data_IF_931532680696
#
_entry.id   IF_931532680696
#
_cell.length_a   1.000
_cell.length_b   1.000
_cell.length_c   1.000
_cell.angle_alpha   90.00
_cell.angle_beta   90.00
_cell.angle_gamma   90.00
#
_symmetry.space_group_name_H-M   'P 1'
#
loop_
_entity.id
_entity.type
_entity.pdbx_description
1 polymer ?
#
# COMPACT_ATOMS: atom_id res chain seq x y z
N UNK A 1 -3.03 -21.68 -24.59
CA UNK A 1 -3.10 -21.56 -23.07
C UNK A 1 -2.73 -22.71 -22.40
N UNK A 2 -1.76 -22.92 -21.45
CA UNK A 2 -1.83 -23.43 -20.93
C UNK A 2 -2.31 -24.10 -19.31
N UNK A 3 -3.56 -24.82 -19.29
CA UNK A 3 -4.23 -24.38 -18.16
C UNK A 3 -3.91 -25.12 -16.83
N UNK A 4 -2.45 -26.08 -16.40
CA UNK A 4 -2.28 -27.00 -15.33
C UNK A 4 -1.42 -25.49 -14.64
N UNK A 5 -0.76 -24.60 -15.69
CA UNK A 5 0.16 -23.39 -14.92
C UNK A 5 -0.68 -22.54 -14.66
N UNK A 6 -1.97 -22.24 -15.45
CA UNK A 6 -3.24 -20.90 -15.10
C UNK A 6 -3.25 -21.47 -14.01
N UNK A 7 -4.45 -22.56 -13.62
CA UNK A 7 -4.63 -22.72 -12.25
C UNK A 7 -3.34 -22.51 -11.78
N UNK A 8 -2.21 -23.02 -10.95
CA UNK A 8 -1.05 -22.86 -10.46
C UNK A 8 -0.81 -20.83 -10.09
N UNK A 9 -0.72 -20.50 -10.90
CA UNK A 9 -1.02 -19.06 -11.16
C UNK A 9 -2.09 -18.45 -10.11
N UNK A 10 -3.81 -18.94 -10.87
CA UNK A 10 -4.58 -18.81 -10.15
C UNK A 10 -4.64 -19.01 -8.24
N UNK A 11 -3.93 -20.00 -8.45
CA UNK A 11 -4.26 -20.66 -6.56
C UNK A 11 -2.57 -19.59 -5.90
N UNK A 12 -1.77 -19.18 -6.58
CA UNK A 12 -0.52 -18.11 -5.88
C UNK A 12 -1.01 -17.15 -5.30
N UNK A 13 -2.30 -16.42 -6.50
CA UNK A 13 -2.96 -15.11 -6.51
C UNK A 13 -3.42 -14.99 -5.56
N UNK A 14 -4.53 -15.77 -5.34
CA UNK A 14 -5.28 -16.09 -4.82
C UNK A 14 -4.95 -16.29 -2.80
N UNK A 15 -3.87 -16.98 -2.66
CA UNK A 15 -3.37 -17.38 -1.66
C UNK A 15 -2.41 -15.92 -1.26
N UNK A 16 -1.71 -15.25 -2.39
CA UNK A 16 -0.97 -14.13 -1.85
C UNK A 16 -1.67 -13.04 -1.57
N UNK A 17 -3.11 -12.67 -2.42
CA UNK A 17 -3.83 -12.20 -1.73
C UNK A 17 -4.65 -12.04 -0.31
N UNK A 18 -4.61 -13.11 -0.17
CA UNK A 18 -5.36 -13.90 1.03
C UNK A 18 -4.72 -13.29 2.22
N UNK A 19 -3.17 -13.19 1.84
CA UNK A 19 -1.82 -13.32 2.97
C UNK A 19 -2.10 -11.75 3.95
N UNK A 20 -2.80 -11.00 2.91
CA UNK A 20 -2.13 -9.32 2.81
C UNK A 20 -3.24 -8.90 3.06
N UNK A 21 -4.37 -9.31 2.93
CA UNK A 21 -5.79 -8.73 3.61
C UNK A 21 -5.80 -8.33 4.90
N UNK A 22 -6.13 -7.01 5.04
CA UNK A 22 -6.40 -5.96 6.40
C UNK A 22 -6.38 -6.85 7.74
N UNK A 23 -7.73 -8.28 7.93
CA UNK A 23 -7.69 -8.77 8.83
C UNK A 23 -6.75 -9.98 8.76
N UNK A 24 -6.14 -10.50 8.34
CA UNK A 24 -4.90 -11.55 8.03
C UNK A 24 -3.93 -10.94 8.47
N UNK A 25 -4.13 -9.91 8.58
CA UNK A 25 -2.74 -9.31 8.56
C UNK A 25 -2.88 -8.65 10.32
N UNK A 26 -3.59 -8.31 10.95
CA UNK A 26 -4.10 -7.41 12.60
C UNK A 26 -4.13 -9.11 13.09
N UNK A 27 -4.82 -10.16 12.30
CA UNK A 27 -4.63 -11.73 13.16
C UNK A 27 -3.20 -12.10 13.39
N UNK A 28 -2.16 -12.04 12.55
CA UNK A 28 -0.97 -12.16 12.45
C UNK A 28 -0.27 -11.62 13.53
N UNK A 29 -0.46 -10.04 13.70
CA UNK A 29 -0.21 -9.19 14.89
C UNK A 29 -0.36 -9.52 16.19
N UNK A 30 -1.36 -9.70 16.09
CA UNK A 30 -1.85 -10.10 17.62
C UNK A 30 -1.81 -11.58 17.91
N UNK A 31 -1.56 -12.56 17.42
CA UNK A 31 -1.10 -13.37 17.53
C UNK A 31 0.01 -13.65 18.80
N UNK A 32 -0.85 -14.37 19.74
CA UNK A 32 0.71 -14.85 20.88
C UNK A 32 0.73 -13.56 21.64
N UNK A 33 -0.41 -12.01 21.48
CA UNK A 33 0.17 -10.80 22.46
C UNK A 33 -0.57 -10.67 23.61
N UNK A 34 -0.30 -10.74 24.47
CA UNK A 34 -0.95 -9.99 25.53
C UNK A 34 -0.87 -8.52 26.01
N UNK A 35 -1.45 -7.83 26.97
CA UNK A 35 -1.96 -6.33 26.90
C UNK A 35 -2.08 -6.75 28.46
N UNK A 36 -1.54 -5.49 29.12
CA UNK A 36 -1.92 -5.46 30.49
C UNK A 36 -2.83 -4.28 30.56
N UNK A 37 -2.81 -3.31 31.22
CA UNK A 37 -4.03 -2.85 31.76
C UNK A 37 -5.15 -2.21 30.67
N UNK A 38 -5.64 -1.35 29.90
CA UNK A 38 -6.44 -1.09 29.04
C UNK A 38 -5.87 -0.80 28.00
N UNK A 39 -6.87 -1.61 26.34
CA UNK A 39 -6.99 -1.69 25.39
C UNK A 39 -7.63 -0.39 25.12
N UNK A 40 -7.00 0.61 24.27
CA UNK A 40 -7.90 1.80 23.70
C UNK A 40 -7.42 1.32 22.31
N UNK A 41 -8.18 1.25 21.40
CA UNK A 41 -8.51 1.32 19.94
C UNK A 41 -8.29 2.36 18.91
N UNK A 42 -7.39 3.02 18.46
CA UNK A 42 -7.42 3.44 17.37
C UNK A 42 -7.02 3.09 16.31
N UNK A 43 -8.03 3.03 15.08
CA UNK A 43 -7.79 2.67 13.81
C UNK A 43 -8.02 3.58 12.66
N UNK A 44 -7.02 3.69 12.00
CA UNK A 44 -7.04 4.96 11.02
C UNK A 44 -7.03 4.37 9.54
N UNK A 45 -7.20 4.96 8.38
CA UNK A 45 -7.27 5.10 6.96
C UNK A 45 -8.10 4.31 6.16
N UNK A 46 -7.88 3.89 5.11
CA UNK A 46 -9.32 3.23 4.15
C UNK A 46 -9.58 1.36 4.67
N UNK A 47 -8.62 0.88 5.16
CA UNK A 47 -8.58 -0.60 5.80
C UNK A 47 -9.22 -0.22 7.24
N UNK A 48 -9.18 0.80 8.01
CA UNK A 48 -9.29 1.30 9.38
C UNK A 48 -10.79 0.41 9.72
N UNK A 49 -11.70 0.77 9.22
CA UNK A 49 -12.97 -0.43 9.49
C UNK A 49 -12.72 -1.70 9.49
N UNK A 50 -11.98 -2.60 8.69
CA UNK A 50 -11.85 -3.83 8.33
C UNK A 50 -11.07 -4.19 9.57
N UNK A 51 -9.90 -3.71 9.68
CA UNK A 51 -8.80 -3.76 10.83
C UNK A 51 -9.15 -3.54 12.26
N UNK A 52 -10.10 -2.60 12.63
CA UNK A 52 -10.36 -2.30 14.15
C UNK A 52 -11.55 -3.95 13.97
N UNK A 53 -12.02 -4.14 12.80
CA UNK A 53 -12.87 -5.36 13.15
C UNK A 53 -12.70 -7.04 13.93
N UNK A 54 -11.29 -6.73 12.81
CA UNK A 54 -10.17 -8.01 13.08
C UNK A 54 -9.78 -7.59 14.40
N UNK A 55 -9.11 -6.86 15.24
CA UNK A 55 -9.06 -6.22 16.16
C UNK A 55 -10.04 -7.27 17.48
N UNK A 56 -11.14 -6.06 16.99
CA UNK A 56 -12.32 -6.88 17.95
C UNK A 56 -12.60 -8.22 17.90
N UNK A 57 -12.62 -8.96 16.71
CA UNK A 57 -12.85 -10.43 16.46
C UNK A 57 -11.90 -11.07 17.76
N UNK A 58 -10.75 -10.82 17.79
CA UNK A 58 -9.14 -11.18 17.76
C UNK A 58 -9.51 -10.94 19.94
N UNK A 59 -9.36 -9.61 20.08
CA UNK A 59 -9.58 -9.13 21.47
C UNK A 59 -10.81 -9.66 22.09
N UNK A 60 -12.25 -8.85 21.89
CA UNK A 60 -13.19 -9.37 22.47
C UNK A 60 -13.16 -8.20 23.52
N UNK A 61 -13.18 -8.18 24.81
CA UNK A 61 -14.26 -7.58 25.69
C UNK A 61 -12.46 -6.83 26.72
N UNK A 62 -10.93 -7.04 25.85
CA UNK A 62 -10.29 -7.10 26.04
C UNK A 62 -10.14 -5.05 25.24
N UNK A 63 -10.64 -5.34 24.76
CA UNK A 63 -10.90 -3.46 24.14
C UNK A 63 -11.52 -2.70 24.99
N UNK A 64 -10.98 -1.93 25.63
CA UNK A 64 -11.92 -1.17 26.99
C UNK A 64 -13.13 -0.01 25.87
N UNK A 65 -12.21 0.50 24.73
CA UNK A 65 -13.09 1.63 23.90
C UNK A 65 -12.29 1.66 23.05
N UNK A 66 -12.94 2.23 21.57
CA UNK A 66 -12.03 2.66 20.47
C UNK A 66 -12.31 3.81 19.25
N UNK A 67 -11.84 3.89 18.59
CA UNK A 67 -12.15 5.29 17.65
C UNK A 67 -11.73 4.18 15.82
N UNK A 68 -12.43 4.31 15.31
CA UNK A 68 -12.39 4.24 14.02
C UNK A 68 -12.74 5.25 12.81
N UNK A 69 -11.49 5.85 12.09
CA UNK A 69 -11.30 6.72 11.48
C UNK A 69 -11.23 6.51 9.45
N UNK A 70 -12.27 6.74 8.89
CA UNK A 70 -12.06 5.91 7.60
C UNK A 70 -12.43 7.02 6.67
N UNK A 71 -12.77 6.83 5.30
CA UNK A 71 -12.93 7.20 4.23
C UNK A 71 -14.62 7.36 3.86
N UNK A 72 -15.39 8.08 3.79
CA UNK A 72 -16.88 7.93 3.15
C UNK A 72 -17.27 6.39 2.51
N UNK A 73 -18.12 5.94 3.28
CA UNK A 73 -18.91 4.68 2.79
C UNK A 73 -17.87 3.37 3.15
N UNK A 74 -16.60 3.43 4.27
CA UNK A 74 -15.97 2.27 4.34
C UNK A 74 -16.77 1.93 5.39
N UNK A 75 -17.73 2.11 6.76
CA UNK A 75 -17.67 1.62 7.69
C UNK A 75 -18.92 1.05 7.04
N UNK A 76 -18.65 -0.58 7.59
CA UNK A 76 -19.69 -1.27 6.85
C UNK A 76 -20.83 -1.97 8.12
N UNK A 77 -20.75 -1.35 9.80
CA UNK A 77 -21.31 -1.68 10.81
C UNK A 77 -21.10 -1.03 11.76
N UNK A 78 -21.75 -1.05 13.03
CA UNK A 78 -21.08 -0.75 14.35
C UNK A 78 -20.17 -2.20 14.51
N UNK A 79 -19.07 -1.53 15.34
CA UNK A 79 -18.20 -2.64 16.14
C UNK A 79 -18.50 -1.96 17.66
N UNK A 80 -18.37 -3.21 18.65
CA UNK A 80 -18.65 -2.95 20.15
C UNK A 80 -17.72 -2.24 20.59
N UNK A 81 -17.61 -1.34 21.67
CA UNK A 81 -17.30 -0.37 22.16
C UNK A 81 -16.30 0.95 21.74
N UNK A 82 -16.97 0.60 20.21
CA UNK A 82 -15.58 1.35 18.84
C UNK A 82 -16.68 2.72 18.05
N UNK A 83 -16.33 3.56 18.52
CA UNK A 83 -17.08 4.62 17.59
C UNK A 83 -16.31 4.93 16.17
N UNK A 84 -17.01 5.01 15.46
CA UNK A 84 -16.56 5.17 13.73
C UNK A 84 -17.28 6.18 13.25
N UNK A 85 -16.23 6.61 12.46
CA UNK A 85 -16.37 7.95 11.89
C UNK A 85 -15.76 8.01 10.43
N UNK A 86 -16.65 8.74 9.27
CA UNK A 86 -16.01 8.63 7.89
C UNK A 86 -15.86 10.13 7.76
N UNK A 87 -14.68 10.16 7.16
CA UNK A 87 -13.93 11.71 7.01
C UNK A 87 -13.31 11.83 5.46
N UNK A 88 -13.10 12.90 5.05
CA UNK A 88 -12.21 13.13 3.80
C UNK A 88 -11.11 12.12 3.59
N UNK A 89 -11.39 12.03 2.15
CA UNK A 89 -10.14 11.81 1.47
C UNK A 89 -10.05 11.88 0.14
N UNK A 90 -8.69 12.34 -0.51
CA UNK A 90 -7.43 12.28 -0.15
C UNK A 90 -6.90 14.20 0.13
N UNK A 91 -8.34 14.81 0.41
CA UNK A 91 -8.22 16.00 0.93
C UNK A 91 -8.76 16.02 2.30
N UNK A 92 -8.18 16.10 3.86
CA UNK A 92 -9.49 16.22 5.14
C UNK A 92 -10.10 17.14 4.88
N UNK A 93 -11.08 16.81 5.93
CA UNK A 93 -12.27 17.93 6.12
C UNK A 93 -12.72 18.40 7.44
N UNK A 94 -13.38 18.38 7.92
CA UNK A 94 -14.21 19.18 9.40
C UNK A 94 -14.27 17.82 10.55
N UNK A 95 -14.85 16.69 9.33
CA UNK A 95 -15.27 15.44 9.88
C UNK A 95 -13.45 14.87 10.05
N UNK A 96 -12.87 14.89 9.31
CA UNK A 96 -10.91 14.67 9.52
C UNK A 96 -10.70 14.43 10.88
N UNK A 97 -11.17 16.48 11.23
CA UNK A 97 -10.11 17.46 12.30
C UNK A 97 -11.14 16.55 13.35
N UNK A 98 -12.93 16.21 13.79
CA UNK A 98 -13.74 16.17 14.71
C UNK A 98 -12.74 14.77 15.47
N UNK A 99 -12.75 13.77 14.10
CA UNK A 99 -12.43 12.45 14.23
C UNK A 99 -10.98 12.00 14.83
N UNK A 100 -10.75 12.97 14.84
CA UNK A 100 -8.79 13.34 15.30
C UNK A 100 -8.39 13.47 16.47
N UNK A 101 -10.04 14.55 16.88
CA UNK A 101 -10.25 15.27 17.89
C UNK A 101 -10.63 13.86 19.07
N UNK A 102 -11.34 13.08 19.05
CA UNK A 102 -12.34 12.22 19.59
C UNK A 102 -10.68 10.85 19.87
N UNK A 103 -9.90 10.69 19.14
CA UNK A 103 -8.56 9.56 18.80
C UNK A 103 -8.14 10.54 20.08
N UNK A 104 -7.56 11.57 20.10
CA UNK A 104 -6.69 12.24 21.15
C UNK A 104 -7.60 12.26 22.35
N UNK A 105 -8.32 12.49 22.69
CA UNK A 105 -9.30 12.53 24.01
C UNK A 105 -8.95 11.10 24.75
N UNK A 106 -9.29 10.41 23.65
CA UNK A 106 -9.56 8.73 24.17
C UNK A 106 -8.00 8.47 24.67
N UNK A 107 -7.05 9.10 24.20
CA UNK A 107 -5.65 8.57 24.65
C UNK A 107 -4.73 9.29 25.69
N UNK A 108 -5.68 10.50 26.07
CA UNK A 108 -5.29 11.49 26.88
C UNK A 108 -5.26 10.94 28.45
N UNK A 109 -4.59 10.81 29.24
CA UNK A 109 -4.15 10.32 30.87
C UNK A 109 -4.14 9.03 30.99
N UNK A 110 -3.63 7.80 29.92
CA UNK A 110 -3.67 7.03 30.17
C UNK A 110 -2.29 6.44 30.94
N UNK A 111 -2.28 5.36 31.75
CA UNK A 111 -1.00 4.62 32.31
C UNK A 111 0.05 4.41 31.77
N UNK A 112 1.06 3.84 32.44
CA UNK A 112 2.06 3.23 31.73
C UNK A 112 2.06 1.61 31.84
N UNK A 113 0.70 1.24 32.30
CA UNK A 113 -0.12 -0.28 32.08
C UNK A 113 -0.71 -0.53 30.69
N UNK A 114 -0.93 0.78 30.11
CA UNK A 114 -2.36 1.38 29.29
C UNK A 114 -1.62 0.65 28.02
N UNK A 115 -2.58 0.39 26.80
CA UNK A 115 -1.84 0.30 25.90
C UNK A 115 -2.93 0.94 24.49
N UNK A 116 -2.40 1.59 23.43
CA UNK A 116 -2.93 2.26 22.54
C UNK A 116 -2.40 1.19 21.06
N UNK A 117 -3.90 0.15 21.01
CA UNK A 117 -3.49 -0.02 19.51
C UNK A 117 -3.60 0.53 18.36
N UNK A 118 -2.65 0.71 18.12
CA UNK A 118 -3.21 1.89 17.05
C UNK A 118 -2.72 1.22 15.52
N UNK A 119 -3.69 1.22 14.75
CA UNK A 119 -3.68 0.63 13.39
C UNK A 119 -4.11 1.43 12.00
N UNK A 120 -2.93 1.34 11.35
CA UNK A 120 -2.72 2.15 10.37
C UNK A 120 -3.11 1.53 8.97
N UNK A 121 -3.23 2.62 7.94
CA UNK A 121 -3.53 2.11 6.67
C UNK A 121 -3.21 2.71 5.79
N UNK A 122 -3.00 3.07 4.27
CA UNK A 122 -3.01 3.99 3.19
C UNK A 122 -4.23 4.81 3.52
N UNK A 123 -3.88 6.61 3.10
CA UNK A 123 -5.13 7.36 3.19
C UNK A 123 -4.82 8.25 4.20
N UNK A 124 -4.34 7.16 5.74
CA UNK A 124 -4.03 8.45 6.69
C UNK A 124 -3.56 9.31 6.76
N UNK A 125 -2.55 10.33 5.93
CA UNK A 125 -2.25 11.47 5.87
C UNK A 125 -3.23 12.68 5.84
N UNK A 126 -5.01 12.24 5.15
CA UNK A 126 -5.90 13.25 5.29
C UNK A 126 -7.14 12.70 6.18
N UNK A 127 -7.24 11.46 6.05
CA UNK A 127 -7.99 10.94 7.18
C UNK A 127 -7.85 11.08 8.81
N UNK A 128 -6.45 11.13 9.53
CA UNK A 128 -5.25 11.91 10.46
C UNK A 128 -5.21 12.77 10.65
N UNK A 129 -5.47 14.12 10.87
CA UNK A 129 -5.49 15.22 10.47
C UNK A 129 -5.90 16.12 11.74
N UNK A 130 -4.98 16.90 12.54
CA UNK A 130 -5.44 18.07 13.46
C UNK A 130 -4.71 19.11 13.26
N UNK A 131 -4.91 20.02 12.39
CA UNK A 131 -4.19 21.14 12.29
C UNK A 131 -4.01 22.18 13.40
N UNK A 132 -2.67 22.78 13.85
CA UNK A 132 -2.46 23.60 14.81
C UNK A 132 -2.33 25.32 14.28
N UNK A 133 -2.66 25.18 13.15
CA UNK A 133 -3.03 26.67 12.55
C UNK A 133 -4.64 26.63 11.72
N UNK A 134 -4.90 27.82 11.15
CA UNK A 134 -6.55 27.98 10.62
C UNK A 134 -6.76 26.83 9.68
N UNK A 135 -7.60 25.69 9.34
CA UNK A 135 -7.91 25.03 8.41
C UNK A 135 -7.51 25.68 6.92
N UNK A 136 -8.14 26.92 6.50
CA UNK A 136 -8.08 27.55 5.44
C UNK A 136 -6.54 28.06 5.07
N UNK A 137 -5.68 28.11 6.23
CA UNK A 137 -4.43 28.34 6.12
C UNK A 137 -3.63 27.02 5.73
N UNK A 138 -3.97 25.90 6.22
CA UNK A 138 -3.43 24.46 5.59
C UNK A 138 -3.68 24.02 4.57
N UNK A 139 -4.94 24.59 3.70
CA UNK A 139 -5.60 24.25 2.90
C UNK A 139 -4.56 25.15 1.92
N UNK A 140 -4.48 26.35 2.26
CA UNK A 140 -3.66 27.31 1.31
C UNK A 140 -2.22 26.76 1.03
N UNK A 141 -1.20 26.47 1.84
CA UNK A 141 0.06 25.88 2.32
C UNK A 141 -0.03 24.80 1.19
N UNK A 142 -1.05 23.89 1.12
CA UNK A 142 -0.65 22.53 0.96
C UNK A 142 -1.29 22.67 -0.81
N UNK A 143 -2.15 23.84 -1.12
CA UNK A 143 -2.14 24.13 -2.61
C UNK A 143 -0.80 24.89 -3.06
N UNK A 144 -0.07 25.72 -1.71
CA UNK A 144 1.05 26.09 -2.57
C UNK A 144 1.97 25.27 -2.94
N UNK A 145 2.08 24.27 -1.72
CA UNK A 145 3.32 23.12 -1.80
C UNK A 145 3.19 21.97 -3.22
N UNK A 146 1.79 21.73 -3.86
CA UNK A 146 1.73 21.03 -5.37
C UNK A 146 1.54 21.68 -6.21
N UNK A 147 1.62 23.17 -6.27
CA UNK A 147 1.17 23.97 -7.43
C UNK A 147 2.84 24.08 -7.79
N UNK A 148 3.73 24.64 -6.65
CA UNK A 148 5.24 24.52 -6.96
C UNK A 148 5.89 23.47 -7.15
N UNK A 149 5.39 22.45 -7.43
CA UNK A 149 5.97 21.02 -7.57
C UNK A 149 6.87 20.49 -6.44
N UNK A 150 6.67 20.94 -5.06
CA UNK A 150 7.20 20.13 -4.30
C UNK A 150 6.62 18.52 -4.16
N UNK A 151 8.03 17.59 -3.92
CA UNK A 151 7.67 16.40 -3.89
C UNK A 151 7.07 15.95 -2.44
N UNK A 152 6.89 14.80 -2.21
CA UNK A 152 6.08 14.09 -1.26
C UNK A 152 6.44 13.98 0.31
N UNK A 153 7.81 14.04 -0.05
CA UNK A 153 8.93 14.38 1.34
C UNK A 153 8.87 15.80 2.39
N UNK A 154 8.78 16.82 1.26
CA UNK A 154 8.83 18.14 0.84
C UNK A 154 7.29 18.43 1.79
N UNK A 155 6.44 17.85 1.03
CA UNK A 155 5.50 18.12 1.49
C UNK A 155 4.58 17.81 2.86
N UNK A 156 5.62 16.36 3.17
CA UNK A 156 5.28 15.95 4.48
C UNK A 156 6.09 16.40 5.53
N UNK A 157 7.15 17.06 5.19
CA UNK A 157 8.69 18.07 6.30
C UNK A 157 7.23 19.12 6.56
N UNK A 158 6.51 19.67 5.72
CA UNK A 158 5.87 20.98 6.19
C UNK A 158 4.54 20.68 6.75
N UNK A 159 3.87 19.84 6.74
CA UNK A 159 2.50 18.81 6.93
C UNK A 159 2.80 18.95 8.34
N UNK A 160 3.99 18.01 8.91
CA UNK A 160 4.17 17.03 10.27
C UNK A 160 4.74 18.50 11.26
N UNK A 161 4.87 19.38 10.62
CA UNK A 161 4.87 20.52 11.61
C UNK A 161 3.91 21.63 11.88
N UNK A 162 2.93 21.62 11.02
CA UNK A 162 1.30 22.26 11.23
C UNK A 162 0.55 20.82 11.87
N UNK A 163 0.74 19.81 12.21
CA UNK A 163 -0.07 18.74 12.47
C UNK A 163 0.07 18.75 13.94
N UNK A 164 -1.19 18.28 14.93
CA UNK A 164 -0.77 18.03 16.02
C UNK A 164 -0.41 16.31 16.45
N UNK A 165 -0.84 15.78 15.50
CA UNK A 165 -0.73 14.45 15.56
C UNK A 165 0.50 13.65 14.38
N UNK A 166 1.12 14.65 13.34
CA UNK A 166 1.79 13.66 12.79
C UNK A 166 3.44 14.35 13.53
N UNK A 167 4.03 13.19 12.53
CA UNK A 167 5.63 13.47 12.79
C UNK A 167 5.84 12.71 13.92
N UNK A 168 5.36 11.60 14.66
CA UNK A 168 5.32 11.12 15.77
C UNK A 168 4.51 11.59 17.11
N UNK A 169 4.20 13.19 17.07
CA UNK A 169 3.61 13.83 17.68
C UNK A 169 2.34 12.58 18.41
N UNK A 170 1.60 11.82 17.97
CA UNK A 170 0.03 11.21 18.67
C UNK A 170 0.78 9.83 19.11
N UNK A 171 2.06 9.23 18.87
CA UNK A 171 2.54 8.64 20.27
C UNK A 171 3.46 9.74 21.52
N UNK A 172 3.72 10.66 20.94
CA UNK A 172 4.30 11.64 22.01
C UNK A 172 2.57 11.60 23.39
N UNK A 173 1.25 12.10 22.63
CA UNK A 173 0.06 11.78 23.14
C UNK A 173 -0.38 11.03 23.81
N UNK A 174 0.61 10.00 23.78
CA UNK A 174 -0.27 8.57 24.56
C UNK A 174 0.49 8.74 25.35
N UNK A 175 1.63 8.71 25.56
CA UNK A 175 2.55 9.14 26.97
C UNK A 175 1.83 9.02 28.06
N UNK A 176 2.28 7.91 29.30
CA UNK A 176 3.35 7.29 29.14
C UNK A 176 2.58 5.69 29.11
N UNK A 177 1.13 5.56 28.03
CA UNK A 177 0.95 4.62 27.86
C UNK A 177 1.99 3.78 26.39
N UNK A 178 2.14 2.50 26.55
CA UNK A 178 2.76 2.13 25.23
C UNK A 178 1.20 1.87 23.86
N UNK A 179 2.17 2.56 22.56
CA UNK A 179 1.93 2.09 21.27
C UNK A 179 2.23 1.00 21.06
N UNK A 180 1.52 0.28 20.52
CA UNK A 180 1.51 -1.19 19.85
C UNK A 180 1.13 -0.86 18.38
N UNK A 181 1.88 -0.59 17.45
CA UNK A 181 1.11 -0.04 15.72
C UNK A 181 1.36 -1.15 14.79
N UNK A 182 0.29 -1.20 14.38
CA UNK A 182 -0.10 -2.23 13.02
C UNK A 182 -0.04 -1.46 12.02
N UNK A 183 0.51 -1.92 10.88
CA UNK A 183 0.27 -1.22 9.86
C UNK A 183 0.44 -1.61 8.28
N UNK A 184 -0.33 -1.30 7.73
CA UNK A 184 -0.49 -2.20 6.14
C UNK A 184 -0.09 -0.71 5.15
N UNK A 185 1.28 -0.99 4.51
CA UNK A 185 2.43 0.24 3.80
C UNK A 185 1.51 -0.22 2.49
N UNK A 186 1.22 1.27 2.10
CA UNK A 186 0.91 1.72 0.25
C UNK A 186 2.25 1.65 -0.44
N UNK A 187 3.24 2.11 0.60
CA UNK A 187 4.65 2.67 0.28
C UNK A 187 5.64 1.69 0.01
N UNK A 188 6.61 1.83 -1.06
CA UNK A 188 7.69 1.06 -1.30
C UNK A 188 8.77 1.45 -0.62
N UNK A 189 9.17 0.12 -0.12
CA UNK A 189 10.64 0.42 0.90
C UNK A 189 9.76 0.47 2.85
N UNK A 190 8.40 0.51 2.75
CA UNK A 190 7.78 0.80 3.80
C UNK A 190 8.23 1.99 4.82
N UNK A 191 8.66 3.29 4.35
CA UNK A 191 9.02 4.40 4.92
C UNK A 191 7.87 4.46 6.10
N UNK A 192 8.01 4.30 7.68
CA UNK A 192 7.26 4.49 8.08
C UNK A 192 6.90 6.17 8.62
N UNK A 193 7.87 6.83 8.35
CA UNK A 193 7.50 8.48 8.59
C UNK A 193 6.76 9.34 7.90
N UNK A 194 6.71 8.33 6.62
CA UNK A 194 6.10 8.87 5.22
C UNK A 194 4.43 8.66 5.25
N UNK A 195 4.49 6.94 6.10
CA UNK A 195 3.30 6.16 5.78
C UNK A 195 2.08 7.08 6.97
N UNK A 196 0.69 7.62 6.59
CA UNK A 196 0.28 8.89 7.40
C UNK A 196 1.07 10.19 7.94
N UNK A 197 2.14 10.33 7.29
CA UNK A 197 2.83 11.22 7.28
C UNK A 197 3.47 10.94 9.22
N UNK A 198 3.67 9.58 9.35
CA UNK A 198 4.51 9.43 10.65
C UNK A 198 3.89 9.53 11.88
N UNK A 199 2.65 9.43 12.31
CA UNK A 199 2.28 9.52 13.76
C UNK A 199 2.53 9.34 14.89
N UNK A 200 3.08 8.09 14.95
CA UNK A 200 3.58 6.86 15.61
C UNK A 200 5.46 6.59 15.29
N UNK A 201 5.96 7.85 14.55
CA UNK A 201 7.41 6.89 14.11
C UNK A 201 7.81 8.50 14.55
N UNK A 202 9.07 8.57 15.12
CA UNK A 202 9.96 9.61 15.01
C UNK A 202 10.26 10.41 13.82
N UNK A 203 10.31 11.65 13.47
CA UNK A 203 10.41 12.67 12.35
C UNK A 203 11.81 12.27 11.88
N UNK A 204 12.67 12.31 10.54
CA UNK A 204 13.93 12.14 10.20
C UNK A 204 13.71 13.40 10.12
N UNK A 205 12.95 14.39 9.68
CA UNK A 205 13.08 15.86 8.34
C UNK A 205 13.49 16.98 10.07
N UNK A 206 14.27 17.82 9.99
CA UNK A 206 14.96 18.92 10.55
C UNK A 206 14.33 19.93 10.49
N UNK A 207 13.89 20.74 11.44
CA UNK A 207 13.53 22.58 11.00
C UNK A 207 14.23 23.26 9.86
N UNK A 208 16.03 22.84 10.04
CA UNK A 208 16.51 23.24 8.70
C UNK A 208 15.96 23.00 7.70
N UNK A 209 15.65 21.78 7.12
CA UNK A 209 14.88 21.52 5.94
C UNK A 209 13.83 22.05 5.42
N UNK A 210 12.54 22.10 6.80
CA UNK A 210 11.55 23.33 6.36
C UNK A 210 11.72 24.22 6.46
N UNK A 211 12.96 25.26 6.52
CA UNK A 211 13.23 26.44 6.56
C UNK A 211 13.82 26.52 4.99
N UNK A 212 14.23 25.68 4.74
CA UNK A 212 14.49 25.64 3.16
C UNK A 212 14.06 25.57 2.20
N UNK A 213 13.08 24.71 2.45
CA UNK A 213 11.62 24.39 1.68
C UNK A 213 10.83 25.79 1.50
N UNK A 214 10.39 26.26 2.88
CA UNK A 214 10.13 27.78 2.63
C UNK A 214 10.68 28.45 1.86
N UNK A 215 11.68 28.75 1.69
CA UNK A 215 12.67 29.38 1.25
C UNK A 215 13.01 29.32 -0.34
N UNK A 216 12.73 27.35 -0.77
CA UNK A 216 13.12 27.12 -1.86
C UNK A 216 11.77 27.58 -2.78
N UNK A 217 10.66 27.36 -2.14
CA UNK A 217 9.10 27.68 -2.59
C UNK A 217 8.23 29.34 -2.85
N UNK A 218 9.36 30.10 -1.77
CA UNK A 218 8.62 31.14 -1.45
C UNK A 218 7.25 31.14 -0.78
N UNK A 219 7.40 29.98 0.12
CA UNK A 219 5.82 29.96 0.48
C UNK A 219 5.39 30.83 1.34
N UNK A 220 4.11 31.63 1.06
CA UNK A 220 3.28 32.44 2.19
C UNK A 220 2.87 32.06 3.26
N UNK A 221 3.18 32.26 4.39
CA UNK A 221 3.01 31.42 5.70
C UNK A 221 2.19 32.98 6.32
N UNK A 222 1.33 32.21 7.34
CA UNK A 222 0.63 33.08 8.18
C UNK A 222 1.86 32.83 9.74
N UNK A 223 1.86 33.88 10.63
CA UNK A 223 2.80 34.12 11.69
C UNK A 223 2.96 32.57 12.45
N UNK A 224 1.79 32.29 12.90
CA UNK A 224 1.79 30.63 13.41
C UNK A 224 2.28 29.93 12.89
N UNK A 225 2.16 29.69 11.62
CA UNK A 225 3.02 29.06 10.51
C UNK A 225 4.28 28.72 10.40
N UNK A 226 4.86 30.30 10.44
CA UNK A 226 6.17 30.72 10.58
C UNK A 226 6.65 30.38 12.16
N UNK A 227 6.14 30.07 13.09
CA UNK A 227 6.63 30.05 14.09
C UNK A 227 6.74 28.32 14.48
N UNK A 228 5.88 27.80 13.75
CA UNK A 228 5.44 26.33 13.87
C UNK A 228 6.60 25.54 13.23
N UNK A 229 6.75 26.11 12.09
CA UNK A 229 7.78 25.44 10.95
C UNK A 229 9.22 25.25 11.78
N UNK A 230 9.86 26.08 12.88
CA UNK A 230 10.73 26.14 13.65
C UNK A 230 10.64 25.45 14.88
N UNK A 231 9.77 24.92 15.09
CA UNK A 231 9.82 23.96 16.37
C UNK A 231 10.07 22.55 15.83
N UNK A 232 10.87 21.81 16.29
CA UNK A 232 11.11 20.76 16.02
C UNK A 232 10.23 19.25 16.43
N UNK A 233 10.46 18.43 15.54
CA UNK A 233 9.08 17.18 15.50
C UNK A 233 9.86 16.27 16.91
N UNK A 234 8.67 15.53 17.40
CA UNK A 234 9.78 14.35 17.99
C UNK A 234 11.13 13.05 17.02
N UNK A 235 12.12 13.51 17.97
CA UNK A 235 13.29 12.85 17.27
C UNK A 235 13.51 11.14 17.89
N UNK A 236 12.53 11.01 18.90
CA UNK A 236 12.63 9.66 19.52
C UNK A 236 11.46 9.59 20.15
N UNK A 237 11.20 8.18 20.26
CA UNK A 237 9.90 8.01 21.36
C UNK A 237 10.45 5.97 21.59
N UNK A 238 10.22 6.35 22.85
CA UNK A 238 10.72 5.02 23.78
C UNK A 238 9.41 4.16 23.55
N UNK A 239 8.07 5.00 23.52
CA UNK A 239 6.73 3.89 24.06
C UNK A 239 6.26 3.35 22.75
N UNK A 240 6.99 2.85 21.61
CA UNK A 240 6.27 2.97 20.28
C UNK A 240 6.67 1.37 19.97
N UNK A 241 6.39 0.46 19.82
CA UNK A 241 6.37 -0.97 18.81
C UNK A 241 5.90 -0.79 17.71
N UNK A 242 6.19 -0.88 16.52
CA UNK A 242 5.83 -0.93 15.15
C UNK A 242 5.62 -2.12 14.43
N UNK A 243 4.83 -2.93 13.76
CA UNK A 243 4.77 -4.14 12.73
C UNK A 243 3.89 -3.71 11.68
N UNK A 244 4.79 -3.94 10.99
CA UNK A 244 4.48 -3.75 9.29
C UNK A 244 4.14 -5.40 9.11
N UNK A 245 2.68 -5.23 8.98
CA UNK A 245 2.24 -6.93 8.88
C UNK A 245 1.52 -6.79 7.34
N UNK A 246 1.01 -5.85 6.73
CA UNK A 246 0.46 -5.88 5.52
C UNK A 246 1.70 -4.64 3.99
N UNK A 247 2.58 -5.52 3.76
CA UNK A 247 3.51 -4.84 2.38
C UNK A 247 3.73 -5.59 1.55
N UNK A 248 4.06 -5.07 -0.04
CA UNK A 248 4.51 -5.49 -1.04
C UNK A 248 5.66 -6.79 -0.53
N UNK A 249 6.33 -6.76 0.68
CA UNK A 249 7.38 -7.26 0.64
C UNK A 249 6.91 -8.96 1.38
N UNK A 250 5.21 -8.84 2.15
CA UNK A 250 4.85 -9.85 2.80
C UNK A 250 3.68 -10.40 1.48
N UNK A 251 3.40 -9.84 0.30
CA UNK A 251 2.55 -10.16 -0.72
C UNK A 251 3.66 -11.24 -1.20
N UNK A 252 4.67 -10.45 -1.66
CA UNK A 252 5.88 -11.52 -2.27
C UNK A 252 6.35 -12.85 -1.25
N UNK A 253 6.41 -12.61 0.23
CA UNK A 253 6.51 -13.78 0.66
C UNK A 253 5.60 -14.76 0.76
N UNK A 254 4.04 -14.72 0.41
CA UNK A 254 3.13 -15.32 0.31
C UNK A 254 3.05 -16.17 -0.92
N UNK A 255 3.63 -15.59 -1.66
CA UNK A 255 4.06 -15.91 -3.27
C UNK A 255 4.98 -16.73 -3.39
N UNK A 256 6.10 -17.38 -2.13
CA UNK A 256 7.27 -17.82 -2.13
C UNK A 256 6.71 -18.83 -1.88
N UNK A 257 6.19 -18.61 -0.57
CA UNK A 257 5.27 -19.81 -0.16
C UNK A 257 4.58 -21.06 -0.76
N UNK A 258 3.88 -20.33 -1.37
CA UNK A 258 2.66 -20.75 -2.27
C UNK A 258 3.48 -21.63 -3.59
N UNK A 259 4.47 -21.16 -4.23
CA UNK A 259 5.26 -21.29 -5.23
C UNK A 259 5.83 -22.58 -4.91
N UNK A 260 6.65 -22.68 -3.57
CA UNK A 260 6.93 -23.86 -3.04
C UNK A 260 6.05 -24.98 -2.65
N UNK A 261 4.93 -24.66 -2.45
CA UNK A 261 3.74 -26.26 -2.27
C UNK A 261 3.93 -26.71 -3.65
N UNK A 262 4.14 -26.06 -4.87
CA UNK A 262 3.62 -26.11 -6.45
C UNK A 262 5.51 -26.89 -6.67
N UNK A 263 6.35 -26.89 -6.05
CA UNK A 263 7.76 -28.00 -6.24
C UNK A 263 8.46 -27.01 -6.98
N UNK A 264 8.22 -25.09 -6.79
CA UNK A 264 8.68 -24.32 -7.28
C UNK A 264 10.11 -23.87 -6.23
N UNK A 265 11.34 -23.47 -7.01
CA UNK A 265 12.01 -22.93 -6.34
C UNK A 265 12.49 -21.26 -6.29
N UNK A 266 11.60 -20.72 -5.08
CA UNK A 266 11.37 -19.27 -5.21
C UNK A 266 12.88 -18.37 -5.13
N UNK A 267 12.93 -17.40 -6.22
CA UNK A 267 13.91 -16.45 -6.34
C UNK A 267 13.83 -15.27 -6.17
N UNK A 268 13.52 -14.73 -4.82
CA UNK A 268 13.14 -13.33 -4.71
C UNK A 268 14.10 -11.75 -5.47
N UNK A 269 13.72 -11.24 -6.64
CA UNK A 269 14.51 -10.35 -7.38
C UNK A 269 14.59 -9.04 -6.90
N UNK A 270 13.31 -8.50 -6.78
CA UNK A 270 12.98 -7.40 -5.32
C UNK A 270 11.42 -7.46 -4.99
N UNK A 271 11.74 -6.53 -3.68
CA UNK A 271 10.60 -6.15 -3.60
C UNK A 271 10.07 -4.35 -4.11
N UNK A 272 11.06 -3.63 -4.63
CA UNK A 272 11.11 -2.45 -5.05
C UNK A 272 11.21 -2.41 -6.37
N UNK A 273 10.88 -3.14 -7.18
CA UNK A 273 10.71 -2.73 -8.37
C UNK A 273 9.39 -1.92 -8.67
N UNK A 274 10.52 -0.45 -9.60
CA UNK A 274 10.13 0.92 -9.98
C UNK A 274 10.76 1.32 -11.22
N UNK A 275 10.19 0.30 -12.72
CA UNK A 275 10.59 0.70 -13.56
C UNK A 275 9.00 0.76 -14.34
N UNK A 276 9.47 0.96 -15.87
CA UNK A 276 8.27 0.82 -16.70
C UNK A 276 7.60 -0.65 -16.64
N UNK A 277 6.21 -0.73 -16.90
CA UNK A 277 5.69 -1.98 -17.18
C UNK A 277 6.16 -2.94 -18.16
N UNK A 278 6.17 -2.23 -19.49
CA UNK A 278 6.68 -2.98 -20.53
C UNK A 278 8.03 -4.00 -20.41
N UNK A 279 9.07 -2.66 -19.56
CA UNK A 279 10.15 -3.40 -19.50
C UNK A 279 10.72 -4.33 -18.47
N UNK A 280 9.65 -4.04 -17.44
CA UNK A 280 9.95 -5.10 -16.46
C UNK A 280 9.38 -6.81 -17.38
N UNK A 281 8.55 -6.56 -17.64
CA UNK A 281 8.01 -7.76 -18.43
C UNK A 281 8.83 -8.18 -19.72
N UNK A 282 9.18 -7.57 -20.03
CA UNK A 282 11.09 -7.78 -21.16
C UNK A 282 11.90 -8.59 -20.19
N UNK A 283 12.42 -7.62 -19.33
CA UNK A 283 13.35 -8.28 -18.11
C UNK A 283 12.89 -9.84 -17.72
N UNK A 284 11.42 -9.73 -17.15
CA UNK A 284 11.32 -11.53 -17.13
C UNK A 284 11.65 -12.61 -17.73
N UNK A 285 11.35 -12.18 -19.49
CA UNK A 285 11.20 -13.37 -19.95
C UNK A 285 12.83 -13.37 -20.78
N UNK A 286 13.60 -12.28 -21.03
CA UNK A 286 15.24 -12.51 -20.78
C UNK A 286 15.58 -13.60 -19.52
N UNK A 287 14.81 -13.26 -18.28
CA UNK A 287 15.44 -14.53 -17.15
C UNK A 287 15.10 -16.19 -17.55
N UNK A 288 13.47 -15.76 -18.12
CA UNK A 288 13.25 -16.90 -19.06
C UNK A 288 13.89 -17.56 -20.06
N UNK A 289 14.46 -17.36 -20.52
CA UNK A 289 15.38 -17.41 -22.18
C UNK A 289 16.95 -18.14 -21.48
N UNK A 290 16.79 -17.64 -20.11
CA UNK A 290 18.29 -18.09 -19.50
C UNK A 290 18.10 -19.48 -19.08
N UNK A 291 16.96 -19.44 -18.22
CA UNK A 291 16.92 -20.51 -17.21
C UNK A 291 15.90 -21.57 -17.85
N UNK A 292 15.07 -21.70 -19.12
CA UNK A 292 14.48 -22.34 -19.63
C UNK A 292 15.00 -23.66 -19.85
N UNK A 293 16.22 -24.03 -20.17
CA UNK A 293 16.89 -25.31 -20.36
C UNK A 293 17.49 -25.84 -18.95
N UNK A 294 17.14 -25.26 -17.68
CA UNK A 294 18.11 -25.56 -16.66
C UNK A 294 17.39 -26.97 -15.77
N UNK A 295 16.34 -27.41 -16.60
CA UNK A 295 15.57 -28.66 -16.12
C UNK A 295 14.93 -28.23 -14.59
N UNK A 296 15.04 -27.32 -13.98
CA UNK A 296 14.16 -26.79 -12.86
C UNK A 296 13.22 -26.27 -13.00
N UNK A 297 11.95 -26.63 -12.03
CA UNK A 297 11.61 -25.86 -11.80
C UNK A 297 11.44 -24.12 -10.53
N UNK A 298 11.78 -23.24 -11.13
CA UNK A 298 12.17 -22.11 -10.65
C UNK A 298 10.58 -20.87 -10.83
N UNK A 299 10.76 -20.62 -9.92
CA UNK A 299 9.70 -18.78 -9.65
C UNK A 299 10.67 -17.52 -9.04
N UNK A 300 10.46 -16.93 -10.13
CA UNK A 300 11.32 -15.22 -9.68
C UNK A 300 10.21 -14.52 -9.64
N UNK A 301 10.71 -13.77 -8.61
CA UNK A 301 8.97 -12.90 -7.88
C UNK A 301 9.95 -11.49 -7.80
N UNK A 302 9.17 -10.71 -8.63
CA UNK A 302 8.92 -9.00 -8.23
C UNK A 302 7.98 -8.01 -7.76
N UNK A 303 8.61 -7.98 -6.34
CA UNK A 303 7.14 -7.11 -6.03
C UNK A 303 7.71 -5.15 -6.29
N UNK A 304 6.91 -4.61 -6.44
CA UNK A 304 6.89 -3.41 -6.27
C UNK A 304 5.81 -2.08 -6.72
N UNK A 305 5.99 -1.23 -7.82
CA UNK A 305 5.06 -0.28 -8.43
C UNK A 305 5.16 0.55 -9.68
N UNK A 306 5.31 -0.62 -10.87
CA UNK A 306 5.42 -0.06 -12.45
C UNK A 306 5.14 0.89 -12.43
N UNK A 307 5.27 1.97 -13.87
CA UNK A 307 4.99 2.56 -14.33
C UNK A 307 4.36 2.62 -15.65
N UNK A 308 3.35 3.11 -16.10
CA UNK A 308 2.92 3.45 -17.71
C UNK A 308 3.38 4.47 -18.19
N UNK A 309 3.83 4.33 -19.94
CA UNK A 309 3.88 5.77 -20.03
C UNK A 309 2.92 5.74 -21.44
N UNK A 310 1.98 6.64 -20.56
CA UNK A 310 0.89 6.57 -21.31
C UNK A 310 1.06 7.36 -22.92
N UNK A 311 1.03 6.81 -23.79
CA UNK A 311 1.41 7.25 -25.82
C UNK A 311 0.30 6.97 -26.32
N UNK A 312 -0.56 6.37 -26.08
CA UNK A 312 -1.83 5.63 -26.59
C UNK A 312 -3.45 5.94 -25.78
N UNK A 313 -4.32 5.07 -26.47
CA UNK A 313 -5.85 6.14 -26.02
C UNK A 313 -6.74 4.38 -25.77
N UNK A 314 -5.56 3.42 -25.60
CA UNK A 314 -6.29 2.13 -25.23
C UNK A 314 -6.28 2.22 -23.81
N UNK A 315 -7.08 0.72 -23.18
CA UNK A 315 -7.08 0.33 -22.52
C UNK A 315 -6.40 -0.38 -21.57
N UNK A 316 -5.72 -0.28 -20.38
CA UNK A 316 -5.00 -1.45 -19.72
C UNK A 316 -4.17 -0.74 -18.55
N UNK A 317 -3.35 -1.18 -17.84
CA UNK A 317 -2.70 -1.22 -16.38
C UNK A 317 -1.23 -1.68 -16.73
N UNK A 318 -0.68 -1.53 -15.83
CA UNK A 318 0.88 -1.98 -15.51
C UNK A 318 1.34 -2.69 -15.43
N UNK A 319 0.03 -4.21 -14.48
CA UNK A 319 0.20 -5.91 -14.48
C UNK A 319 -0.43 -6.01 -16.01
N UNK A 320 -0.94 -5.58 -16.25
CA UNK A 320 -1.47 -6.04 -18.04
C UNK A 320 0.01 -5.71 -18.70
N UNK A 321 0.13 -4.47 -18.67
CA UNK A 321 0.96 -4.41 -19.55
C UNK A 321 2.70 -5.41 -19.16
N UNK A 322 2.73 -5.82 -17.85
CA UNK A 322 4.23 -6.82 -17.80
C UNK A 322 3.85 -8.18 -18.31
N UNK A 323 2.59 -8.30 -18.09
CA UNK A 323 1.98 -9.96 -18.82
C UNK A 323 2.45 -10.07 -20.31
N UNK A 324 2.06 -8.45 -20.94
CA UNK A 324 1.64 -9.07 -22.51
C UNK A 324 2.78 -8.81 -22.86
N UNK A 325 3.97 -7.87 -22.67
CA UNK A 325 4.90 -7.73 -22.94
C UNK A 325 5.92 -8.99 -22.84
N UNK A 326 6.14 -9.61 -21.58
CA UNK A 326 6.82 -10.75 -21.34
C UNK A 326 6.13 -11.96 -22.48
N UNK A 327 4.67 -11.44 -23.05
CA UNK A 327 4.28 -12.88 -23.91
C UNK A 327 5.00 -13.34 -25.43
N UNK A 328 5.99 -11.86 -25.75
CA UNK A 328 6.66 -12.05 -27.29
C UNK A 328 8.25 -12.75 -26.62
N UNK A 329 8.89 -12.30 -25.74
CA UNK A 329 10.29 -13.33 -25.28
C UNK A 329 9.67 -14.81 -24.48
N UNK A 330 8.73 -15.39 -24.26
CA UNK A 330 8.75 -16.61 -24.14
C UNK A 330 7.73 -17.30 -25.09
N UNK A 331 7.39 -16.82 -26.35
CA UNK A 331 6.88 -17.39 -27.09
C UNK A 331 7.36 -19.07 -27.72
N UNK A 332 6.47 -20.20 -27.81
CA UNK A 332 7.32 -21.18 -27.78
C UNK A 332 7.91 -22.10 -26.54
N UNK A 333 7.91 -21.53 -25.29
CA UNK A 333 8.23 -22.12 -24.34
C UNK A 333 7.19 -22.51 -23.54
N UNK A 334 7.27 -24.07 -23.63
CA UNK A 334 6.33 -25.05 -22.75
C UNK A 334 6.38 -25.23 -21.50
N UNK A 335 5.52 -24.84 -20.34
CA UNK A 335 5.31 -24.71 -19.24
C UNK A 335 6.16 -23.63 -18.37
N UNK A 336 6.43 -22.22 -19.05
CA UNK A 336 6.51 -21.29 -18.74
C UNK A 336 5.12 -19.52 -18.78
N UNK A 337 5.34 -19.32 -17.85
CA UNK A 337 4.20 -17.75 -17.67
C UNK A 337 4.44 -17.10 -16.93
N UNK A 338 4.19 -16.09 -17.44
CA UNK A 338 4.09 -14.98 -16.11
C UNK A 338 2.85 -14.16 -16.07
N UNK A 339 2.83 -13.56 -14.81
CA UNK A 339 1.64 -13.24 -14.54
C UNK A 339 2.00 -11.87 -13.28
N UNK A 340 1.61 -11.17 -13.23
CA UNK A 340 1.35 -9.62 -12.57
C UNK A 340 0.33 -9.28 -12.01
N UNK A 341 -0.16 -8.77 -10.77
CA UNK A 341 -1.57 -8.03 -10.18
C UNK A 341 -0.91 -7.14 -9.41
N UNK A 342 -1.99 -5.95 -9.17
CA UNK A 342 -2.35 -5.22 -8.04
C UNK A 342 -3.14 -5.96 -6.58
N UNK A 343 -2.53 -5.77 -5.98
CA UNK A 343 -2.98 -6.20 -4.61
C UNK A 343 -4.30 -5.76 -4.00
N UNK A 344 -4.70 -4.70 -4.94
CA UNK A 344 -6.42 -4.07 -4.22
C UNK A 344 -7.29 -4.41 -5.68
N UNK A 345 -6.98 -5.29 -6.35
CA UNK A 345 -7.94 -5.87 -7.69
C UNK A 345 -8.51 -5.37 -8.61
N UNK A 346 -7.46 -4.08 -9.02
CA UNK A 346 -7.56 -3.23 -9.81
C UNK A 346 -6.27 -3.06 -10.63
N UNK A 347 -6.44 -2.81 -11.97
CA UNK A 347 -5.00 -2.35 -12.86
C UNK A 347 -5.71 -1.21 -13.58
N UNK A 348 -5.32 -0.26 -13.56
CA UNK A 348 -5.41 1.18 -14.41
C UNK A 348 -7.18 1.47 -14.44
N UNK A 349 -7.57 1.83 -15.21
CA UNK A 349 -8.73 2.26 -15.48
C UNK A 349 -9.90 0.75 -15.87
N UNK A 350 -9.81 -0.27 -15.09
CA UNK A 350 -10.05 -1.84 -15.90
C UNK A 350 -10.51 -2.41 -14.35
N UNK A 351 -11.05 -3.50 -14.83
CA UNK A 351 -11.90 -4.57 -13.83
C UNK A 351 -11.16 -5.71 -13.78
N UNK A 352 -9.71 -5.58 -14.54
CA UNK A 352 -8.56 -6.68 -14.33
C UNK A 352 -8.09 -6.24 -13.06
N UNK A 353 -7.34 -7.00 -12.02
CA UNK A 353 -5.94 -6.74 -11.19
C UNK A 353 -5.16 -6.94 -11.84
N UNK A 354 -5.21 -7.60 -13.07
CA UNK A 354 -3.75 -7.71 -13.89
C UNK A 354 -3.55 -8.54 -14.81
N UNK A 355 -2.53 -9.45 -15.44
CA UNK A 355 -2.65 -10.02 -17.00
C UNK A 355 -1.97 -11.28 -16.38
N UNK A 356 -1.82 -12.54 -17.01
CA UNK A 356 -1.11 -13.63 -17.42
C UNK A 356 -1.03 -13.91 -19.11
N UNK A 357 0.51 -14.69 -19.45
CA UNK A 357 0.76 -15.11 -20.29
C UNK A 357 1.18 -16.41 -20.36
N UNK A 358 1.54 -16.98 -21.42
CA UNK A 358 2.16 -17.97 -21.16
C UNK A 358 2.83 -18.46 -22.56
N UNK A 359 3.47 -19.60 -22.89
CA UNK A 359 4.13 -19.70 -24.42
C UNK A 359 3.54 -19.19 -25.94
N UNK A 360 2.51 -19.38 -25.61
CA UNK A 360 0.91 -19.92 -26.63
C UNK A 360 0.33 -18.24 -26.78
N UNK A 361 0.73 -17.34 -25.61
CA UNK A 361 -0.15 -16.12 -25.90
C UNK A 361 0.40 -15.30 -26.92
N UNK A 362 1.77 -15.01 -27.52
CA UNK A 362 1.87 -14.63 -28.64
C UNK A 362 1.47 -15.19 -29.89
N UNK A 363 1.36 -16.53 -30.31
CA UNK A 363 1.01 -16.92 -31.17
C UNK A 363 -0.61 -16.74 -31.70
N UNK A 364 -1.26 -17.05 -30.48
CA UNK A 364 -2.63 -16.66 -30.29
C UNK A 364 -3.10 -15.50 -31.02
N UNK A 365 -2.48 -14.24 -30.09
CA UNK A 365 -2.53 -13.29 -30.87
C UNK A 365 -1.86 -12.26 -31.97
N UNK A 366 -1.16 -12.70 -32.82
CA UNK A 366 -1.00 -13.22 -34.22
C UNK A 366 -1.64 -13.82 -35.25
N UNK A 367 -2.06 -14.99 -34.32
CA UNK A 367 -3.30 -15.87 -35.44
C UNK A 367 -4.57 -14.96 -35.83
N UNK A 368 -4.99 -13.95 -34.36
CA UNK A 368 -5.93 -12.88 -34.48
C UNK A 368 -5.31 -11.46 -35.28
N UNK A 369 -4.37 -11.91 -36.13
CA UNK A 369 -3.88 -9.93 -36.61
C UNK A 369 -3.75 -9.20 -35.77
N UNK A 370 -3.22 -9.48 -33.97
CA UNK A 370 -2.99 -8.76 -33.03
C UNK A 370 -2.07 -8.60 -33.24
N UNK A 371 -0.79 -6.90 -33.33
CA UNK A 371 0.44 -7.20 -33.22
C UNK A 371 0.71 -6.12 -31.44
N UNK A 372 1.32 -7.33 -30.52
CA UNK A 372 1.71 -7.05 -29.37
C UNK A 372 2.59 -5.68 -29.20
N UNK A 373 3.44 -5.35 -30.30
CA UNK A 373 3.53 -3.93 -29.78
C UNK A 373 3.14 -2.67 -30.40
N UNK A 374 2.28 -3.00 -31.01
CA UNK A 374 1.16 -1.82 -31.55
C UNK A 374 0.33 -1.99 -30.34
N UNK A 375 -0.06 -2.66 -29.76
CA UNK A 375 -0.88 -2.66 -28.40
C UNK A 375 -0.28 -1.98 -27.43
N UNK A 376 0.80 -2.56 -27.06
CA UNK A 376 1.91 -1.91 -26.10
C UNK A 376 2.12 -0.48 -26.07
N UNK A 377 1.93 -0.03 -27.65
CA UNK A 377 2.17 1.87 -27.29
C UNK A 377 1.16 2.38 -27.63
N UNK A 378 -0.16 1.69 -27.93
CA UNK A 378 -1.41 2.56 -27.51
C UNK A 378 -1.84 2.24 -26.48
N UNK A 379 -1.57 1.52 -25.46
CA UNK A 379 -1.37 1.15 -24.15
C UNK A 379 -3.00 0.45 -24.17
N UNK A 380 -2.96 -0.76 -25.26
CA UNK A 380 -4.44 -1.46 -24.78
C UNK A 380 -4.07 -2.84 -24.86
N UNK A 381 -3.40 -3.09 -23.84
CA UNK A 381 -3.03 -4.29 -22.98
C UNK A 381 -4.41 -5.11 -22.38
N UNK A 382 -5.26 -4.35 -22.15
CA UNK A 382 -6.44 -5.34 -21.54
C UNK A 382 -7.18 -6.01 -22.72
N UNK A 383 -7.47 -5.32 -24.01
CA UNK A 383 -8.01 -5.86 -25.01
C UNK A 383 -7.62 -7.00 -25.59
N UNK A 384 -6.09 -7.05 -25.44
CA UNK A 384 -5.22 -8.07 -26.22
C UNK A 384 -5.08 -9.16 -25.48
N UNK A 385 -5.22 -8.81 -24.05
CA UNK A 385 -5.20 -10.32 -23.20
C UNK A 385 -6.58 -11.09 -23.01
N UNK A 386 -7.57 -10.23 -22.69
CA UNK A 386 -8.96 -10.79 -22.83
C UNK A 386 -9.26 -11.34 -24.35
N UNK A 387 -8.15 -11.33 -25.54
CA UNK A 387 -8.64 -12.52 -26.48
C UNK A 387 -8.09 -13.45 -26.54
N UNK A 388 -6.82 -13.66 -25.61
CA UNK A 388 -6.31 -14.87 -24.75
C UNK A 388 -6.77 -15.72 -23.24
N UNK A 389 -7.67 -15.02 -22.93
CA UNK A 389 -8.18 -15.37 -21.36
C UNK A 389 -7.09 -15.03 -20.76
N UNK A 390 -6.13 -14.09 -20.65
CA UNK A 390 -5.18 -13.56 -20.42
C UNK A 390 -5.58 -12.75 -19.06
N UNK A 391 -6.55 -12.14 -19.18
CA UNK A 391 -6.78 -11.26 -17.67
C UNK A 391 -7.30 -11.91 -16.62
N UNK A 392 -7.03 -11.54 -15.68
CA UNK A 392 -6.54 -11.85 -14.25
C UNK A 392 -7.96 -10.80 -13.30
N UNK A 393 -9.18 -11.54 -13.09
CA UNK A 393 -10.27 -10.88 -12.15
C UNK A 393 -10.75 -11.38 -10.89
N UNK A 394 -10.44 -10.68 -9.84
CA UNK A 394 -10.92 -10.94 -8.57
C UNK A 394 -11.66 -10.46 -7.78
N UNK A 395 -12.09 -8.74 -8.62
CA UNK A 395 -13.16 -8.05 -7.94
C UNK A 395 -12.38 -7.49 -6.69
N UNK A 396 -12.44 -6.14 -6.32
CA UNK A 396 -11.70 -5.55 -5.35
C UNK A 396 -11.77 -6.43 -4.09
N UNK A 397 -10.30 -6.64 -3.60
CA UNK A 397 -9.83 -6.89 -2.34
C UNK A 397 -10.36 -6.16 -1.52
N UNK A 398 -10.15 -5.06 -1.15
CA UNK A 398 -9.97 -4.26 -0.01
C UNK A 398 -8.49 -4.45 0.77
N UNK A 399 -7.87 -4.55 0.34
CA UNK A 399 -6.54 -4.17 0.61
C UNK A 399 -6.02 -3.39 -0.33
N UNK A 400 -4.48 -2.79 -0.50
CA UNK A 400 -3.71 -2.69 -1.06
C UNK A 400 -2.13 -2.41 -0.94
N UNK A 401 -1.39 -3.23 -1.09
CA UNK A 401 0.59 -3.11 -0.88
C UNK A 401 0.80 -3.21 -1.79
N UNK A 402 0.71 -2.62 -3.12
CA UNK A 402 1.34 -2.36 -4.34
C UNK A 402 1.12 -4.29 -4.98
N UNK A 403 1.98 -4.65 -5.62
CA UNK A 403 1.68 -4.97 -7.15
C UNK A 403 3.06 -6.28 -6.91
N UNK A 404 2.41 -7.72 -7.26
CA UNK A 404 3.75 -8.37 -7.80
C UNK A 404 3.34 -9.15 -8.96
N UNK A 405 5.03 -9.63 -9.71
CA UNK A 405 4.88 -9.77 -10.98
C UNK A 405 5.72 -11.34 -10.53
N UNK A 406 4.92 -12.22 -11.37
CA UNK A 406 6.29 -13.59 -11.13
C UNK A 406 5.89 -14.14 -12.41
N UNK A 407 7.52 -14.81 -12.54
CA UNK A 407 7.79 -15.58 -13.58
C UNK A 407 8.22 -17.01 -13.52
N UNK A 408 7.35 -17.98 -14.27
CA UNK A 408 7.13 -19.52 -13.29
C UNK A 408 7.56 -20.46 -14.69
N UNK A 409 8.75 -20.82 -14.45
CA UNK A 409 9.76 -21.79 -15.22
C UNK A 409 9.44 -23.21 -14.51
N UNK A 410 8.88 -24.49 -15.52
CA UNK A 410 8.68 -25.65 -15.01
C UNK A 410 9.31 -26.54 -16.06
#
# INVERSE_FOLDING_TARGET
>A
MNSELRNIADNIIDAAIKAVLPDAAVKRALDGKEFKGKVILVSVGKAAWQMAMAASDCMGDRIDKGVVITKYGHVKGPIDRVECFEAGHPVPDENSFRATQAAIDMVTGLSSEDTVLFLLSGGGSALFEKPKIPEEELQNITIQLLACGADIVEINTIRKRLSEVKGGRFAKLCEPAHVFSIVLSDILGDPLDMIASGPACPDSSTCENAGHIVAKYNLKLGENAKKLINIETPKKLDNVTTLINGSVRELCRAVENECTKYGYEPVMLTDQLCCQAKEAGSFLASIAKTHYASGKKLAYIAGGETVVNLTGHGKGGRNQEIALSAATGIEGMSNVAVFSIGSDGTDGPTDAAGGYCDGDTAKVLKEKDIDIFEVLKENDAYNALKETNGLIITGPTGTNVNDVAVLLIG
#
